data_IF_553758571283
#
_entry.id   IF_553758571283
#
_cell.length_a   1.000
_cell.length_b   1.000
_cell.length_c   1.000
_cell.angle_alpha   90.00
_cell.angle_beta   90.00
_cell.angle_gamma   90.00
#
_symmetry.space_group_name_H-M   'P 1'
#
loop_
_entity.id
_entity.type
_entity.pdbx_description
1 polymer ?
#
# COMPACT_ATOMS: atom_id res chain seq x y z
N UNK A 1 -7.04 5.63 9.58
CA UNK A 1 -5.53 5.69 8.54
C UNK A 1 -5.62 3.97 8.21
N UNK A 2 -4.75 3.33 6.89
CA UNK A 2 -5.21 2.74 5.78
C UNK A 2 -6.38 2.45 4.94
N UNK A 3 -7.35 3.26 5.72
CA UNK A 3 -8.77 3.34 4.94
C UNK A 3 -8.60 4.72 3.94
N UNK A 4 -8.61 5.40 4.74
CA UNK A 4 -8.13 6.84 4.01
C UNK A 4 -6.76 6.36 2.30
N UNK A 5 -5.69 5.27 2.81
CA UNK A 5 -5.00 5.36 2.39
C UNK A 5 -5.19 4.87 0.85
N UNK A 6 -6.14 3.55 1.05
CA UNK A 6 -6.22 3.07 0.03
C UNK A 6 -7.96 4.01 -0.88
N UNK A 7 -8.71 4.56 -0.01
CA UNK A 7 -9.50 5.66 -0.68
C UNK A 7 -9.19 6.41 -1.68
N UNK A 8 -8.05 7.23 -1.04
CA UNK A 8 -6.94 8.17 -2.13
C UNK A 8 -6.39 7.29 -3.20
N UNK A 9 -6.04 6.05 -3.42
CA UNK A 9 -5.54 5.69 -3.82
C UNK A 9 -5.91 5.57 -5.82
N UNK A 10 -4.89 6.14 -6.72
CA UNK A 10 -5.28 5.36 -7.82
C UNK A 10 -3.86 4.67 -8.66
N UNK A 11 -4.76 4.14 -9.80
CA UNK A 11 -4.13 3.21 -10.70
C UNK A 11 -4.16 3.40 -11.98
N UNK A 12 -3.10 3.00 -12.61
CA UNK A 12 -2.99 3.23 -14.42
C UNK A 12 -3.47 1.58 -14.92
N UNK A 13 -4.39 2.35 -15.43
CA UNK A 13 -5.03 1.08 -16.14
C UNK A 13 -4.13 0.00 -16.58
N UNK A 14 -3.30 0.67 -17.59
CA UNK A 14 -2.08 -0.32 -18.54
C UNK A 14 -1.01 -0.34 -17.57
N UNK A 15 0.04 0.17 -17.65
CA UNK A 15 1.04 0.08 -16.28
C UNK A 15 0.58 -0.64 -14.98
N UNK A 16 -0.58 -0.44 -14.49
CA UNK A 16 -0.72 -0.58 -12.81
C UNK A 16 -0.08 0.12 -11.85
N UNK A 17 0.77 0.62 -12.45
CA UNK A 17 1.28 2.20 -11.36
C UNK A 17 0.33 2.45 -10.39
N UNK A 18 0.73 2.63 -9.36
CA UNK A 18 0.00 3.21 -8.29
C UNK A 18 0.03 4.55 -8.07
N UNK A 19 -1.01 5.38 -7.63
CA UNK A 19 -0.71 6.78 -7.41
C UNK A 19 -1.32 6.85 -6.33
N UNK A 20 -1.45 8.15 -4.77
CA UNK A 20 -2.22 8.18 -3.99
C UNK A 20 -2.27 10.04 -4.05
N UNK A 21 -3.26 10.48 -4.17
CA UNK A 21 -3.56 11.78 -4.55
C UNK A 21 -3.19 12.98 -3.35
N UNK A 22 -3.04 12.24 -2.41
CA UNK A 22 -2.73 13.09 -0.96
C UNK A 22 -1.29 13.01 -0.56
N UNK A 23 -0.89 11.94 -1.38
CA UNK A 23 0.86 11.74 -0.98
C UNK A 23 1.76 12.71 -1.59
N UNK A 24 2.93 13.09 -1.09
CA UNK A 24 3.88 13.62 -1.66
C UNK A 24 4.72 12.72 -2.36
N UNK A 25 5.49 11.99 -2.47
CA UNK A 25 6.02 10.94 -3.40
C UNK A 25 5.31 9.99 -4.15
N UNK A 26 4.41 10.08 -4.11
CA UNK A 26 3.35 8.94 -4.84
C UNK A 26 2.22 10.00 -5.51
N UNK A 27 2.22 10.94 -5.87
CA UNK A 27 1.08 11.83 -6.42
C UNK A 27 1.53 12.21 -7.79
N UNK A 28 0.53 12.09 -8.94
CA UNK A 28 0.55 12.20 -10.49
C UNK A 28 1.21 13.32 -10.20
N UNK A 29 2.10 13.52 -11.56
CA UNK A 29 2.55 14.84 -12.26
C UNK A 29 1.55 15.91 -12.22
N UNK A 30 0.86 15.25 -13.31
CA UNK A 30 -0.48 15.78 -13.83
C UNK A 30 -1.56 15.11 -13.21
N UNK A 31 -2.76 16.14 -12.67
CA UNK A 31 -3.75 15.79 -12.33
C UNK A 31 -4.53 14.44 -12.94
N UNK A 32 -4.81 13.43 -12.28
CA UNK A 32 -5.75 12.09 -13.06
C UNK A 32 -5.02 11.60 -14.02
N UNK A 33 -3.92 12.09 -14.44
CA UNK A 33 -2.81 10.91 -15.36
C UNK A 33 -1.63 10.02 -14.80
N UNK A 34 -1.31 9.31 -15.95
CA UNK A 34 -0.45 8.50 -15.53
C UNK A 34 0.67 9.34 -16.12
N UNK A 35 2.01 9.42 -15.17
CA UNK A 35 3.25 9.85 -15.06
C UNK A 35 3.82 9.10 -16.57
N UNK A 36 3.91 7.65 -16.77
CA UNK A 36 4.39 7.07 -18.13
C UNK A 36 3.18 7.01 -19.27
N UNK A 37 2.61 6.53 -19.01
CA UNK A 37 1.35 6.31 -20.08
C UNK A 37 0.59 7.74 -20.45
N UNK A 38 0.16 8.33 -19.81
CA UNK A 38 -0.56 9.83 -20.15
C UNK A 38 -1.99 9.44 -20.14
N UNK A 39 -2.58 7.86 -20.17
CA UNK A 39 -3.69 7.77 -19.55
C UNK A 39 -4.47 8.36 -18.38
N UNK A 40 -5.93 8.15 -18.06
CA UNK A 40 -6.42 8.86 -17.15
C UNK A 40 -6.36 7.41 -15.89
N UNK A 41 -6.08 7.93 -14.68
CA UNK A 41 -6.02 6.43 -13.67
C UNK A 41 -7.17 6.61 -13.32
N UNK A 42 -7.33 5.39 -12.73
CA UNK A 42 -8.61 4.95 -12.36
C UNK A 42 -8.70 4.70 -10.81
N UNK A 43 -9.86 4.89 -9.72
CA UNK A 43 -10.33 4.43 -8.82
C UNK A 43 -10.34 2.74 -8.83
N UNK A 44 -9.95 2.41 -7.85
CA UNK A 44 -10.29 1.04 -7.74
C UNK A 44 -11.54 0.32 -7.34
N UNK A 45 -12.72 -0.29 -7.47
CA UNK A 45 -13.78 -0.65 -7.24
C UNK A 45 -13.60 -0.91 -5.41
N UNK A 46 -12.57 -1.66 -5.01
CA UNK A 46 -11.98 -2.47 -3.97
C UNK A 46 -11.45 -1.45 -3.10
N UNK A 47 -11.44 -0.20 -3.04
CA UNK A 47 -11.14 0.80 -2.65
C UNK A 47 -12.11 1.79 -1.92
N UNK A 48 -13.13 1.41 -2.10
CA UNK A 48 -14.39 2.11 -1.50
C UNK A 48 -14.26 1.63 0.26
N UNK A 49 -14.92 3.12 0.84
CA UNK A 49 -14.65 2.74 2.15
C UNK A 49 -15.07 1.68 3.24
N UNK A 50 -16.46 1.12 2.37
CA UNK A 50 -16.97 0.23 3.20
C UNK A 50 -16.37 -1.25 2.81
N UNK A 51 -15.86 -1.18 1.45
CA UNK A 51 -15.61 -2.90 1.11
C UNK A 51 -14.03 -2.95 1.89
N UNK A 52 -13.40 -1.71 2.14
CA UNK A 52 -12.19 -1.60 2.39
C UNK A 52 -12.07 -2.14 4.06
N UNK A 53 -12.90 -1.48 4.88
CA UNK A 53 -13.37 -1.91 6.32
C UNK A 53 -13.72 -4.15 6.22
N UNK A 54 -14.52 -3.96 4.95
CA UNK A 54 -15.15 -5.49 4.70
C UNK A 54 -13.58 -5.96 5.06
N UNK A 55 -12.60 -5.92 4.16
CA UNK A 55 -11.23 -6.58 3.27
C UNK A 55 -10.36 -6.07 5.14
N UNK A 56 -10.17 -5.06 5.79
CA UNK A 56 -9.83 -5.37 6.73
C UNK A 56 -10.15 -6.30 7.76
N UNK A 57 -11.51 -6.70 8.33
CA UNK A 57 -11.95 -7.61 9.08
C UNK A 57 -11.34 -9.00 8.21
N UNK A 58 -11.80 -9.46 7.15
CA UNK A 58 -10.93 -10.43 6.83
C UNK A 58 -9.79 -10.83 6.40
N UNK A 59 -8.74 -9.77 6.71
CA UNK A 59 -6.97 -9.77 6.93
C UNK A 59 -6.98 -10.34 8.37
N UNK A 60 -7.88 -9.70 9.45
CA UNK A 60 -7.89 -10.18 10.70
C UNK A 60 -7.87 -11.46 11.13
N UNK A 61 -9.04 -11.88 10.55
CA UNK A 61 -9.25 -13.32 10.55
C UNK A 61 -8.87 -14.25 9.90
N UNK A 62 -7.91 -14.33 8.44
CA UNK A 62 -7.86 -15.06 7.50
C UNK A 62 -5.89 -14.73 7.37
N UNK A 63 -5.72 -13.54 7.53
CA UNK A 63 -3.99 -13.51 7.28
C UNK A 63 -3.18 -13.03 8.63
N UNK A 64 -3.80 -12.42 9.80
CA UNK A 64 -3.06 -12.06 10.97
C UNK A 64 -2.60 -13.26 11.36
N UNK A 65 -3.47 -14.27 11.85
CA UNK A 65 -2.93 -15.56 12.07
C UNK A 65 -1.49 -15.92 11.64
N UNK A 66 -1.13 -15.63 10.29
CA UNK A 66 0.35 -15.92 9.88
C UNK A 66 1.25 -15.02 10.30
N UNK A 67 1.16 -14.24 11.05
CA UNK A 67 2.09 -13.63 11.87
C UNK A 67 2.47 -14.34 12.81
N UNK A 68 2.00 -15.19 13.61
CA UNK A 68 2.53 -15.77 14.78
C UNK A 68 2.75 -17.29 14.14
N UNK A 69 2.57 -17.18 12.83
CA UNK A 69 3.49 -18.35 12.16
C UNK A 69 4.79 -18.26 12.01
N UNK A 70 5.48 -17.26 11.46
CA UNK A 70 6.59 -16.73 10.85
C UNK A 70 7.35 -16.06 12.48
N UNK A 71 6.76 -15.62 13.38
CA UNK A 71 6.79 -15.35 14.49
C UNK A 71 7.42 -16.47 15.64
N UNK A 72 6.98 -17.59 15.45
CA UNK A 72 7.68 -19.02 16.08
C UNK A 72 8.72 -19.29 15.61
N UNK A 73 8.80 -19.02 14.06
CA UNK A 73 10.05 -20.00 13.60
C UNK A 73 11.14 -18.80 13.69
N UNK A 74 11.35 -17.83 14.37
CA UNK A 74 12.10 -16.59 14.24
C UNK A 74 12.31 -15.93 12.82
N UNK A 75 11.25 -15.58 11.58
CA UNK A 75 12.15 -15.47 10.46
C UNK A 75 10.66 -13.93 10.37
N UNK A 76 10.00 -13.78 11.39
CA UNK A 76 9.39 -12.30 11.42
C UNK A 76 10.25 -10.90 11.94
N UNK A 77 10.44 -9.88 10.91
CA UNK A 77 10.51 -9.10 11.05
C UNK A 77 9.07 -7.50 11.19
N UNK A 78 9.25 -6.91 11.90
CA UNK A 78 8.60 -5.85 12.35
C UNK A 78 8.36 -4.61 12.28
N UNK A 79 7.70 -3.86 11.18
CA UNK A 79 7.94 -2.77 10.09
C UNK A 79 6.97 -1.72 10.49
N UNK A 80 7.28 -0.52 10.93
CA UNK A 80 6.53 0.18 10.89
C UNK A 80 5.97 1.14 9.73
N UNK A 81 5.34 0.66 9.03
CA UNK A 81 4.78 1.42 7.05
C UNK A 81 3.86 2.87 7.60
N UNK A 82 3.92 3.34 8.77
CA UNK A 82 3.45 4.95 9.11
C UNK A 82 5.03 6.17 8.77
N UNK A 83 5.78 5.56 9.03
CA UNK A 83 6.97 6.39 8.33
C UNK A 83 7.43 6.66 7.17
N UNK A 84 8.25 8.05 6.58
CA UNK A 84 8.47 8.05 5.39
C UNK A 84 8.90 6.73 4.42
N UNK A 85 8.06 6.90 3.37
CA UNK A 85 8.64 6.09 1.77
C UNK A 85 10.54 5.95 2.08
N UNK A 86 11.67 6.79 2.17
CA UNK A 86 13.15 6.74 2.58
C UNK A 86 13.29 5.97 3.58
N UNK A 87 12.24 6.57 4.74
CA UNK A 87 12.96 5.42 6.25
C UNK A 87 12.49 4.11 5.84
N UNK A 88 11.20 4.00 5.50
CA UNK A 88 10.75 2.68 5.20
C UNK A 88 11.39 1.99 4.17
N UNK A 89 11.98 2.48 3.24
CA UNK A 89 12.69 1.77 2.43
C UNK A 89 14.31 1.25 3.02
N UNK A 90 14.62 2.11 3.29
CA UNK A 90 16.27 1.81 4.07
C UNK A 90 16.07 0.63 5.44
N UNK A 91 15.03 0.82 5.67
CA UNK A 91 14.76 0.02 7.06
C UNK A 91 14.57 -1.68 6.54
N UNK A 92 13.75 -1.58 5.39
CA UNK A 92 13.63 -2.40 4.82
C UNK A 92 15.49 -3.79 3.87
N UNK A 93 15.78 -2.47 3.37
CA UNK A 93 16.91 -3.04 3.20
C UNK A 93 17.64 -3.42 4.07
N UNK A 94 18.12 -2.73 5.21
CA UNK A 94 18.80 -3.23 6.08
C UNK A 94 18.66 -4.68 6.89
N UNK A 95 17.09 -5.11 6.83
CA UNK A 95 16.46 -6.31 6.96
C UNK A 95 16.92 -7.82 5.66
N UNK A 96 16.77 -7.04 4.92
CA UNK A 96 17.07 -8.00 3.36
C UNK A 96 18.37 -8.17 3.56
N UNK A 97 19.37 -7.31 3.40
CA UNK A 97 20.95 -7.49 3.38
C UNK A 97 21.57 -7.87 4.57
N UNK A 98 20.65 -8.68 5.83
CA UNK A 98 21.33 -9.18 6.83
C UNK A 98 21.99 -10.60 6.77
#
# INVERSE_FOLDING_TARGET
MIINRLSLRRSCPQCKRIYNINSVDFKPKVANLCDLCKVELIHRKDDDPSVVSTRINVYNEQTKPVIEYYKKKNLLHVVDANKSFEELYKLVLEIVNK
#
